data_IF_457723692946
#
_entry.id   IF_457723692946
#
_cell.length_a   1.000
_cell.length_b   1.000
_cell.length_c   1.000
_cell.angle_alpha   90.00
_cell.angle_beta   90.00
_cell.angle_gamma   90.00
#
_symmetry.space_group_name_H-M   'P 1'
#
loop_
_entity.id
_entity.type
_entity.pdbx_description
1 polymer ?
#
# COMPACT_ATOMS: atom_id res chain seq x y z
N UNK A 1 -0.92 32.49 -46.21
CA UNK A 1 -1.47 31.03 -46.00
C UNK A 1 -0.69 30.44 -44.67
N UNK A 2 -0.68 30.39 -43.25
CA UNK A 2 0.21 30.02 -42.15
C UNK A 2 -0.34 28.51 -42.12
N UNK A 3 0.24 27.60 -42.12
CA UNK A 3 -0.78 26.01 -41.45
C UNK A 3 0.08 25.87 -40.00
N UNK A 4 -0.50 26.04 -39.50
CA UNK A 4 -0.66 25.48 -38.01
C UNK A 4 -0.38 23.62 -37.99
N UNK A 5 0.10 23.36 -37.45
CA UNK A 5 0.00 21.62 -37.46
C UNK A 5 0.03 21.54 -36.17
N UNK A 6 -1.41 21.18 -35.84
CA UNK A 6 -1.99 20.88 -34.27
C UNK A 6 -1.33 19.41 -34.04
N UNK A 7 -0.62 19.18 -33.08
CA UNK A 7 -0.07 17.72 -32.73
C UNK A 7 -1.36 17.02 -31.41
N UNK A 8 -1.95 16.40 -32.30
CA UNK A 8 -2.70 15.56 -30.97
C UNK A 8 -1.75 14.59 -30.50
N UNK A 9 -1.78 14.57 -29.02
CA UNK A 9 -0.67 13.84 -28.08
C UNK A 9 -1.92 12.43 -27.95
N UNK A 10 -2.41 11.27 -27.99
CA UNK A 10 -2.88 10.70 -27.54
C UNK A 10 -1.98 10.41 -26.28
N UNK A 11 -2.65 10.29 -25.03
CA UNK A 11 -2.56 10.06 -23.58
C UNK A 11 -2.93 8.98 -23.78
N UNK A 12 -2.26 7.56 -23.29
CA UNK A 12 -2.89 6.46 -23.15
C UNK A 12 -3.42 6.90 -21.34
N UNK A 13 -4.42 6.44 -21.68
CA UNK A 13 -4.64 6.14 -20.44
C UNK A 13 -4.68 4.53 -20.35
N UNK A 14 -3.86 4.00 -19.75
CA UNK A 14 -3.32 2.50 -19.31
C UNK A 14 -4.12 2.53 -18.10
N UNK A 15 -5.12 2.09 -17.64
CA UNK A 15 -6.19 2.25 -16.66
C UNK A 15 -5.13 0.76 -15.87
N UNK A 16 -4.86 1.03 -14.11
CA UNK A 16 -4.43 0.03 -13.53
C UNK A 16 -5.51 -1.21 -13.34
N UNK A 17 -5.16 -2.15 -14.08
CA UNK A 17 -5.79 -3.08 -13.62
C UNK A 17 -5.56 -3.40 -11.81
N UNK A 18 -6.41 -3.11 -11.12
CA UNK A 18 -6.53 -3.81 -9.94
C UNK A 18 -6.91 -5.26 -9.86
N UNK A 19 -5.74 -5.51 -8.79
CA UNK A 19 -6.01 -7.27 -8.45
C UNK A 19 -7.48 -7.19 -7.19
N UNK A 20 -7.47 -8.17 -7.39
CA UNK A 20 -8.84 -8.44 -6.13
C UNK A 20 -8.01 -7.74 -4.70
N UNK A 21 -9.35 -7.33 -3.82
CA UNK A 21 -8.83 -7.54 -2.55
C UNK A 21 -7.96 -8.41 -2.00
N UNK A 22 -6.85 -8.51 -1.44
CA UNK A 22 -6.17 -9.47 -0.86
C UNK A 22 -6.06 -9.50 1.03
N UNK A 23 -6.00 -10.55 1.79
CA UNK A 23 -5.49 -10.71 3.09
C UNK A 23 -3.99 -10.48 3.25
N UNK A 24 -3.18 -9.68 3.85
CA UNK A 24 -1.86 -9.55 4.24
C UNK A 24 -1.73 -10.19 5.71
N UNK A 25 -0.96 -11.06 5.39
CA UNK A 25 -0.67 -11.61 6.73
C UNK A 25 1.18 -11.64 7.09
N UNK A 26 1.53 -11.64 8.56
CA UNK A 26 2.56 -11.97 8.60
C UNK A 26 3.41 -13.00 8.35
N UNK A 27 4.48 -13.18 7.98
CA UNK A 27 5.64 -14.54 7.49
C UNK A 27 6.76 -14.35 7.95
N UNK A 28 6.47 -14.55 9.45
CA UNK A 28 8.09 -14.65 10.03
C UNK A 28 7.65 -16.42 10.86
N UNK A 29 8.94 -17.11 11.29
CA UNK A 29 8.64 -18.25 11.58
C UNK A 29 9.31 -18.24 13.18
N UNK A 30 8.37 -18.78 14.04
CA UNK A 30 7.33 -19.90 13.63
C UNK A 30 6.08 -19.19 13.33
N UNK A 31 5.51 -19.43 11.87
CA UNK A 31 4.32 -19.09 11.17
C UNK A 31 2.80 -18.71 11.94
N UNK A 32 2.78 -17.88 12.41
CA UNK A 32 1.57 -17.58 12.75
C UNK A 32 0.81 -17.16 12.00
N UNK A 33 -0.88 -17.92 11.52
CA UNK A 33 -1.91 -16.76 10.88
C UNK A 33 -2.29 -15.98 11.55
N UNK A 34 -1.35 -14.96 11.37
CA UNK A 34 -2.08 -13.36 12.03
C UNK A 34 -2.16 -12.08 10.44
N UNK A 35 -3.37 -11.38 10.54
CA UNK A 35 -3.56 -10.88 9.39
C UNK A 35 -3.36 -9.42 10.04
N UNK A 36 -3.77 -8.08 8.87
CA UNK A 36 -3.47 -7.02 9.07
C UNK A 36 -4.88 -6.47 9.20
N UNK A 37 -4.92 -5.84 10.16
CA UNK A 37 -6.12 -5.03 10.61
C UNK A 37 -6.09 -3.90 11.43
N UNK A 38 -7.39 -3.16 11.25
CA UNK A 38 -7.13 -2.01 12.52
C UNK A 38 -7.42 -2.33 13.45
N UNK A 39 -6.77 -1.90 14.72
CA UNK A 39 -7.10 -1.79 15.79
C UNK A 39 -8.59 -1.80 16.86
N UNK A 40 -9.03 -2.57 17.09
CA UNK A 40 -10.88 -2.38 17.46
C UNK A 40 -11.38 -1.19 18.51
N UNK A 41 -10.04 -0.77 19.12
CA UNK A 41 -10.13 0.33 19.92
C UNK A 41 -9.65 1.65 19.68
N UNK A 42 -8.69 1.84 18.57
CA UNK A 42 -8.22 2.98 18.19
C UNK A 42 -7.82 2.15 16.50
N UNK A 43 -8.83 2.50 15.47
CA UNK A 43 -8.88 2.33 13.89
C UNK A 43 -7.48 3.12 13.19
N UNK A 44 -6.83 3.96 13.57
CA UNK A 44 -5.37 4.31 13.31
C UNK A 44 -4.43 3.55 13.40
N UNK A 45 -4.33 2.66 14.16
CA UNK A 45 -3.61 1.28 14.33
C UNK A 45 -3.31 0.25 13.52
N UNK A 46 -2.69 -0.12 13.09
CA UNK A 46 -2.58 -1.02 12.08
C UNK A 46 -2.23 -2.27 12.85
N UNK A 47 -2.61 -3.19 13.60
CA UNK A 47 -2.32 -4.80 14.14
C UNK A 47 -2.13 -5.90 13.10
N UNK A 48 -1.14 -6.62 13.58
CA UNK A 48 -1.51 -8.05 13.41
C UNK A 48 -2.79 -9.12 14.37
N UNK A 49 -3.65 -9.66 13.52
CA UNK A 49 -4.55 -10.26 14.72
C UNK A 49 -5.19 -11.40 13.79
N UNK A 50 -6.22 -12.28 14.59
CA UNK A 50 -6.54 -13.45 13.68
C UNK A 50 -7.25 -13.25 12.62
N UNK A 51 -7.88 -14.48 11.74
CA UNK A 51 -7.59 -13.91 10.74
C UNK A 51 -9.53 -13.54 10.05
N UNK A 52 -10.70 -14.12 11.03
CA UNK A 52 -11.49 -13.65 11.21
C UNK A 52 -11.92 -11.97 11.19
N UNK A 53 -11.00 -11.69 11.27
CA UNK A 53 -10.94 -9.90 11.54
C UNK A 53 -10.45 -9.29 10.56
N UNK A 54 -9.86 -10.23 9.63
CA UNK A 54 -8.65 -9.70 8.70
C UNK A 54 -9.50 -8.50 7.91
N UNK A 55 -8.88 -7.48 7.62
CA UNK A 55 -9.07 -6.60 5.92
C UNK A 55 -8.75 -7.48 5.05
N UNK A 56 -9.17 -6.92 3.78
CA UNK A 56 -8.70 -7.22 2.36
C UNK A 56 -8.32 -5.65 1.65
N UNK A 57 -7.13 -5.48 1.56
CA UNK A 57 -6.29 -4.45 0.91
C UNK A 57 -6.28 -4.70 -0.78
N UNK A 58 -6.47 -3.75 -1.24
CA UNK A 58 -6.40 -2.98 -2.88
C UNK A 58 -4.46 -2.78 -2.77
N UNK A 59 -3.38 -3.48 -3.25
CA UNK A 59 -2.13 -3.04 -3.32
C UNK A 59 -2.26 -2.39 -5.03
N UNK A 60 -2.03 -1.50 -5.09
CA UNK A 60 -1.23 -0.46 -5.97
C UNK A 60 -0.90 0.79 -6.29
N UNK A 61 0.64 0.60 -5.66
CA UNK A 61 1.47 1.60 -5.23
C UNK A 61 1.08 2.01 -3.97
N UNK A 62 -0.34 2.01 -3.38
CA UNK A 62 -0.69 2.59 -2.43
C UNK A 62 -1.50 1.12 -1.60
N UNK A 63 -1.34 0.40 -0.66
CA UNK A 63 -2.14 0.03 0.29
C UNK A 63 -3.42 0.28 0.86
N UNK A 64 -4.67 0.31 -0.05
CA UNK A 64 -5.93 0.33 0.61
C UNK A 64 -6.71 -0.21 1.33
N UNK A 65 -7.30 0.19 2.54
CA UNK A 65 -8.44 -1.37 2.58
C UNK A 65 -9.62 -1.17 1.81
N UNK A 66 -10.25 -2.26 1.66
CA UNK A 66 -11.78 -2.32 0.82
C UNK A 66 -12.38 -2.31 1.88
N UNK A 67 -12.34 -2.69 3.01
CA UNK A 67 -12.89 -2.79 4.02
C UNK A 67 -13.63 -0.80 4.43
N UNK A 68 -12.71 -0.31 4.82
CA UNK A 68 -12.54 0.65 5.48
C UNK A 68 -12.05 1.95 4.98
N UNK A 69 -12.20 2.00 3.31
CA UNK A 69 -11.21 2.74 2.74
C UNK A 69 -9.64 3.39 3.16
N UNK A 70 -9.16 3.13 4.67
CA UNK A 70 -7.92 3.52 5.02
C UNK A 70 -7.14 3.03 4.10
N UNK A 71 -5.50 3.86 4.47
CA UNK A 71 -4.92 4.05 3.80
C UNK A 71 -3.64 3.34 4.98
N UNK A 72 -2.55 2.41 4.40
CA UNK A 72 -1.72 1.73 5.23
C UNK A 72 -0.35 2.88 5.05
N UNK A 73 0.30 3.36 5.86
CA UNK A 73 1.23 5.05 5.70
C UNK A 73 2.47 4.60 6.45
N UNK A 74 3.62 4.68 6.13
CA UNK A 74 4.58 4.76 6.82
C UNK A 74 4.55 5.92 7.72
N UNK A 75 5.35 6.26 8.99
CA UNK A 75 5.19 6.98 9.60
C UNK A 75 6.70 8.15 9.55
N UNK A 76 7.00 8.82 10.01
CA UNK A 76 8.17 10.06 9.85
C UNK A 76 8.66 9.98 10.53
N UNK A 77 8.92 8.73 11.17
CA UNK A 77 9.99 8.16 12.60
C UNK A 77 11.34 8.72 11.91
N UNK A 78 12.43 9.20 13.35
CA UNK A 78 13.96 9.57 12.65
C UNK A 78 14.40 7.87 13.09
N UNK A 79 14.00 7.19 13.80
CA UNK A 79 14.72 5.77 13.93
C UNK A 79 14.38 4.79 12.37
N UNK A 80 15.41 3.87 12.62
CA UNK A 80 14.98 2.74 11.18
C UNK A 80 13.93 1.93 11.48
N UNK A 81 13.02 1.65 12.06
CA UNK A 81 11.93 1.29 12.40
C UNK A 81 11.34 2.48 11.87
N UNK A 82 10.40 2.42 10.89
CA UNK A 82 9.20 3.36 10.97
C UNK A 82 7.74 2.81 11.12
N UNK A 83 6.78 3.85 12.18
CA UNK A 83 5.95 3.69 12.40
C UNK A 83 4.77 3.19 11.67
N UNK A 84 3.91 2.38 11.45
CA UNK A 84 2.80 2.31 10.51
C UNK A 84 1.25 2.82 11.01
N UNK A 85 0.47 3.62 10.10
CA UNK A 85 -0.97 3.97 10.36
C UNK A 85 -1.71 4.10 9.43
N UNK A 86 -2.96 4.02 9.85
CA UNK A 86 -4.18 3.90 8.95
C UNK A 86 -4.94 4.96 8.97
N UNK A 87 -4.64 5.83 7.81
CA UNK A 87 -6.03 7.16 7.78
C UNK A 87 -6.40 7.49 6.39
N UNK A 88 -7.45 8.28 6.03
CA UNK A 88 -8.27 8.72 5.42
C UNK A 88 -7.79 8.72 3.79
N UNK A 89 -6.30 8.76 4.05
CA UNK A 89 -5.60 9.45 2.29
C UNK A 89 -4.67 9.33 2.80
N UNK A 90 -3.98 8.81 1.46
CA UNK A 90 -2.49 8.26 1.32
C UNK A 90 -1.51 9.06 1.25
N UNK A 91 -0.70 8.65 2.21
CA UNK A 91 0.65 9.70 2.60
C UNK A 91 1.77 8.99 1.44
N UNK A 92 1.64 7.56 1.28
CA UNK A 92 3.00 7.44 0.38
C UNK A 92 2.48 6.66 -0.74
N UNK A 93 3.03 6.41 -1.75
CA UNK A 93 2.91 5.41 -2.66
C UNK A 93 4.52 4.68 -3.03
N UNK A 94 4.94 4.61 -1.99
CA UNK A 94 6.25 4.18 -1.86
C UNK A 94 5.85 2.53 -2.13
N UNK A 95 4.67 1.78 -1.84
CA UNK A 95 4.62 0.17 -1.53
C UNK A 95 4.81 -0.51 -2.91
N UNK A 96 5.08 -1.27 -3.01
CA UNK A 96 5.31 -2.34 -4.00
C UNK A 96 4.98 -4.12 -3.68
N UNK A 97 5.61 -4.80 -4.45
CA UNK A 97 5.91 -6.05 -4.44
C UNK A 97 6.58 -6.71 -5.47
N UNK A 98 7.35 -7.52 -3.98
CA UNK A 98 8.53 -8.53 -4.24
C UNK A 98 8.12 -10.14 -4.36
N UNK A 99 7.51 -10.46 -5.73
CA UNK A 99 6.75 -11.67 -5.93
C UNK A 99 5.46 -11.11 -4.91
N UNK A 100 5.04 -12.27 -3.42
CA UNK A 100 4.15 -11.91 -3.01
C UNK A 100 4.29 -11.04 -1.67
N UNK A 101 5.70 -10.75 -1.36
CA UNK A 101 6.15 -9.83 -0.46
C UNK A 101 5.68 -8.25 -0.54
N UNK A 102 4.67 -7.77 0.52
CA UNK A 102 5.14 -6.26 0.48
C UNK A 102 6.18 -5.49 0.84
N UNK A 103 7.11 -4.61 0.21
CA UNK A 103 7.92 -3.93 0.04
C UNK A 103 7.71 -2.42 0.02
N UNK A 104 8.83 -1.64 0.73
CA UNK A 104 8.85 -0.56 -0.24
C UNK A 104 10.02 -0.80 -1.47
N UNK A 105 9.27 0.43 -2.57
CA UNK A 105 9.95 0.02 -3.70
C UNK A 105 11.19 1.02 -3.54
N UNK A 106 12.08 0.46 -4.23
CA UNK A 106 13.95 0.50 -4.44
C UNK A 106 13.96 2.51 -4.71
N UNK A 107 12.92 2.74 -6.19
CA UNK A 107 12.94 4.63 -6.10
C UNK A 107 12.69 5.00 -5.07
N UNK A 108 11.84 5.05 -4.30
CA UNK A 108 11.22 5.22 -2.67
C UNK A 108 12.49 5.92 -1.71
N UNK A 109 11.94 6.87 -0.99
CA UNK A 109 13.12 7.13 -0.15
C UNK A 109 13.44 6.38 1.10
N UNK A 110 12.51 4.79 1.23
CA UNK A 110 12.36 4.41 2.05
C UNK A 110 12.93 2.48 1.31
N UNK A 111 13.61 2.49 -0.49
CA UNK A 111 13.74 1.56 -0.64
C UNK A 111 14.99 1.12 -0.14
N UNK A 112 15.66 -0.39 -0.36
CA UNK A 112 16.62 -0.74 0.03
C UNK A 112 17.77 0.04 -1.24
N UNK A 113 18.98 0.98 -0.84
CA UNK A 113 19.65 1.42 -1.38
C UNK A 113 21.06 0.39 -1.72
N UNK A 114 21.03 -0.24 -2.93
CA UNK A 114 21.91 -0.82 -3.17
C UNK A 114 23.48 0.03 -3.49
#
# INVERSE_FOLDING_TARGET
>A
MRFVLLATSLASLAGVVLAKPEKIRGVTDPVYHLYLQAYPKDKSIPVLGPEASAEFFNIAGTIQSANSSSYLNIGGDATSYKTLSLSNASGTSAWGLEGDTIITTQSSSWGRRM
#
